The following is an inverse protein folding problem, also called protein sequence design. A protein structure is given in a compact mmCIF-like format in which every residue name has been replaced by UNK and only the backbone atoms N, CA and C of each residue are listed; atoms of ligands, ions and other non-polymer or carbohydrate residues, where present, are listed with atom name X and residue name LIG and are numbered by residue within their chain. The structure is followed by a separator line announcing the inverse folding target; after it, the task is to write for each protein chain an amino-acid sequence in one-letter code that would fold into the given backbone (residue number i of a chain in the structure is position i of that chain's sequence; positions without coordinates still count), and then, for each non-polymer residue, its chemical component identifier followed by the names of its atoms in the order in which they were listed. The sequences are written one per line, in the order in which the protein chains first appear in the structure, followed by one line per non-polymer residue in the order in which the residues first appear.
data_IF_334825070517
#
_entry.id   IF_334825070517
#
_cell.length_a   1.000
_cell.length_b   1.000
_cell.length_c   1.000
_cell.angle_alpha   90.00
_cell.angle_beta   90.00
_cell.angle_gamma   90.00
#
_symmetry.space_group_name_H-M   'P 1'
#
loop_
_entity.id
_entity.type
_entity.pdbx_description
1 polymer ?
#
# COMPACT_ATOMS: atom_id res chain seq x y z
N UNK A 1 35.10 -73.15 -27.87
CA UNK A 1 34.02 -72.38 -27.38
C UNK A 1 34.29 -72.11 -26.01
N UNK A 2 34.99 -71.38 -24.95
CA UNK A 2 34.61 -69.79 -25.31
C UNK A 2 35.90 -68.85 -25.21
N UNK A 3 35.46 -67.69 -25.60
CA UNK A 3 36.57 -66.95 -25.72
C UNK A 3 36.79 -66.14 -24.46
N UNK A 4 38.14 -65.79 -24.08
CA UNK A 4 39.02 -65.15 -23.23
C UNK A 4 38.51 -63.55 -23.66
N UNK A 5 37.63 -63.13 -22.98
CA UNK A 5 37.42 -61.78 -23.14
C UNK A 5 37.43 -60.80 -21.87
N UNK A 6 38.70 -60.04 -22.13
CA UNK A 6 39.31 -59.02 -21.79
C UNK A 6 39.08 -57.87 -21.07
N UNK A 7 40.02 -56.54 -20.89
CA UNK A 7 39.69 -55.73 -19.61
C UNK A 7 39.38 -54.68 -18.94
N UNK A 8 39.19 -54.61 -17.27
CA UNK A 8 38.41 -53.19 -17.24
C UNK A 8 39.81 -52.49 -16.20
N UNK A 9 40.59 -52.13 -16.67
CA UNK A 9 41.49 -51.09 -15.65
C UNK A 9 40.47 -49.91 -15.42
N UNK A 10 40.13 -50.01 -14.25
CA UNK A 10 39.82 -49.05 -13.18
C UNK A 10 40.75 -47.39 -13.97
N UNK A 11 39.74 -46.48 -14.15
CA UNK A 11 40.51 -44.82 -13.89
C UNK A 11 39.29 -44.36 -14.14
N UNK A 12 37.94 -44.01 -13.15
CA UNK A 12 37.20 -42.92 -12.89
C UNK A 12 37.41 -41.89 -13.42
N UNK A 13 37.23 -41.18 -14.86
CA UNK A 13 37.95 -39.92 -14.92
C UNK A 13 36.62 -38.81 -14.52
N UNK A 14 36.91 -38.57 -13.66
CA UNK A 14 36.08 -37.08 -12.71
C UNK A 14 36.11 -36.24 -13.54
N UNK A 15 35.70 -35.52 -14.34
CA UNK A 15 35.32 -34.09 -14.65
C UNK A 15 34.58 -33.11 -13.88
N UNK A 16 35.62 -32.75 -13.10
CA UNK A 16 34.84 -31.44 -12.09
C UNK A 16 34.50 -30.21 -13.22
N UNK A 17 33.40 -30.67 -13.47
CA UNK A 17 32.67 -29.31 -14.27
C UNK A 17 32.88 -28.27 -13.29
N UNK A 18 33.58 -27.30 -13.50
CA UNK A 18 33.78 -25.90 -12.30
C UNK A 18 32.35 -24.68 -13.12
N UNK A 19 31.39 -25.22 -12.94
CA UNK A 19 30.25 -24.52 -12.99
C UNK A 19 30.50 -23.24 -12.54
N UNK A 20 31.10 -22.13 -13.60
CA UNK A 20 31.12 -20.59 -12.74
C UNK A 20 29.85 -20.09 -12.47
N UNK A 21 29.24 -20.29 -11.43
CA UNK A 21 28.02 -19.49 -10.89
C UNK A 21 28.31 -17.72 -11.47
N UNK A 22 27.51 -17.48 -11.89
CA UNK A 22 27.28 -16.12 -12.83
C UNK A 22 26.41 -15.79 -11.09
N UNK A 23 27.17 -15.37 -10.40
CA UNK A 23 26.11 -14.33 -9.15
C UNK A 23 25.33 -13.37 -10.24
N UNK A 24 23.98 -13.29 -10.54
CA UNK A 24 22.94 -11.92 -10.70
C UNK A 24 22.82 -10.92 -9.60
N UNK A 25 23.31 -9.66 -9.72
CA UNK A 25 22.99 -9.08 -8.86
C UNK A 25 21.51 -8.81 -9.24
N UNK A 26 20.72 -8.95 -7.67
CA UNK A 26 19.20 -8.64 -7.38
C UNK A 26 19.01 -7.39 -7.48
N UNK A 27 18.38 -6.69 -8.17
CA UNK A 27 18.09 -5.03 -8.27
C UNK A 27 17.35 -4.86 -7.02
N UNK A 28 17.65 -4.52 -6.13
CA UNK A 28 17.09 -3.50 -5.39
C UNK A 28 16.42 -2.26 -5.91
N UNK A 29 14.96 -2.11 -5.72
CA UNK A 29 14.70 -1.24 -6.09
C UNK A 29 14.32 -0.11 -4.92
N UNK A 30 15.29 0.68 -5.47
CA UNK A 30 15.42 1.95 -4.36
C UNK A 30 13.98 2.35 -3.99
N UNK A 31 14.11 3.45 -2.57
CA UNK A 31 12.93 3.28 -2.61
C UNK A 31 12.59 5.21 -3.28
N UNK A 32 11.05 5.17 -2.89
CA UNK A 32 10.47 6.14 -4.18
C UNK A 32 10.45 7.41 -3.26
N UNK A 33 10.91 8.51 -2.70
CA UNK A 33 10.29 9.69 -2.39
C UNK A 33 9.61 10.93 -3.27
N UNK A 34 8.69 11.21 -2.39
CA UNK A 34 7.53 12.19 -2.74
C UNK A 34 7.36 13.07 -2.02
N UNK A 35 7.51 14.41 -2.36
CA UNK A 35 6.82 15.41 -1.90
C UNK A 35 8.20 16.08 -0.52
N UNK A 36 7.70 16.23 -0.22
CA UNK A 36 8.37 16.49 1.47
C UNK A 36 9.10 15.59 1.73
N UNK A 37 8.74 14.32 1.42
CA UNK A 37 9.19 13.05 1.95
C UNK A 37 8.47 12.62 2.77
N UNK A 38 9.26 12.35 4.11
CA UNK A 38 8.50 11.74 5.69
C UNK A 38 9.77 12.35 6.63
N UNK A 39 9.17 13.20 7.62
CA UNK A 39 10.36 13.76 8.49
C UNK A 39 9.56 13.26 9.89
N UNK A 40 8.78 12.76 10.42
CA UNK A 40 8.82 12.39 11.60
C UNK A 40 9.24 11.17 11.64
N UNK A 41 10.06 10.56 12.83
CA UNK A 41 10.22 9.48 13.26
C UNK A 41 9.47 8.53 13.86
N UNK A 42 8.39 8.88 14.06
CA UNK A 42 7.31 7.96 14.97
C UNK A 42 5.97 7.58 14.28
N UNK A 43 5.59 6.54 13.71
CA UNK A 43 4.71 6.19 13.13
C UNK A 43 3.54 6.60 13.84
N UNK A 44 2.25 7.20 13.43
CA UNK A 44 1.10 7.21 14.28
C UNK A 44 -0.07 5.65 13.64
N UNK A 45 -0.54 4.76 14.38
CA UNK A 45 -0.91 3.75 14.06
C UNK A 45 -2.29 4.25 12.99
N UNK A 46 -2.34 3.31 11.95
CA UNK A 46 -4.21 3.64 11.35
C UNK A 46 -5.32 3.38 11.99
N UNK A 47 -4.97 2.24 13.08
CA UNK A 47 -6.33 2.00 13.92
C UNK A 47 -6.57 2.94 15.28
N UNK A 48 -5.40 4.07 15.41
CA UNK A 48 -5.82 4.57 16.71
C UNK A 48 -6.21 6.20 16.10
N UNK A 49 -5.73 6.45 14.98
CA UNK A 49 -6.66 7.59 13.96
C UNK A 49 -8.62 6.65 13.93
N UNK A 50 -8.28 6.04 13.47
CA UNK A 50 -9.53 5.82 13.12
C UNK A 50 -10.76 5.19 14.44
N UNK A 51 -10.10 5.05 15.57
CA UNK A 51 -11.19 4.90 16.73
C UNK A 51 -11.56 6.20 17.62
N UNK A 52 -10.34 7.27 17.70
CA UNK A 52 -10.85 8.32 17.68
C UNK A 52 -10.29 9.40 16.79
N UNK A 53 -10.92 9.53 15.61
CA UNK A 53 -10.07 10.65 14.83
C UNK A 53 -10.33 11.97 15.41
N UNK A 54 -10.94 12.50 16.42
CA UNK A 54 -11.48 14.33 16.60
C UNK A 54 -9.92 14.32 17.75
N UNK A 55 -9.20 13.40 18.55
CA UNK A 55 -7.78 13.57 18.75
C UNK A 55 -7.20 14.34 17.86
N UNK A 56 -6.91 13.42 16.85
CA UNK A 56 -6.18 13.60 15.89
C UNK A 56 -6.13 15.22 14.90
N UNK A 57 -7.34 15.36 14.59
CA UNK A 57 -7.69 16.90 13.63
C UNK A 57 -6.62 17.87 14.07
N UNK A 58 -6.67 17.90 12.56
CA UNK A 58 -4.96 18.81 12.72
C UNK A 58 -3.85 18.92 12.81
N UNK A 59 -3.67 17.42 13.37
CA UNK A 59 -2.51 17.56 13.87
C UNK A 59 -1.63 16.74 12.43
N UNK A 60 -0.24 16.97 12.47
CA UNK A 60 0.59 16.41 11.32
C UNK A 60 0.72 14.81 12.07
N UNK A 61 0.75 13.91 10.90
CA UNK A 61 0.75 12.56 11.31
C UNK A 61 1.88 11.84 10.45
N UNK A 62 2.56 10.94 10.92
CA UNK A 62 2.78 10.00 9.72
C UNK A 62 2.24 8.70 10.35
N UNK A 63 1.70 7.87 9.02
CA UNK A 63 1.23 6.55 8.88
C UNK A 63 1.93 5.96 8.30
N UNK A 64 2.13 4.38 8.66
CA UNK A 64 2.71 3.37 7.91
C UNK A 64 2.15 1.89 7.39
N UNK A 65 1.96 1.54 6.19
CA UNK A 65 1.19 0.63 5.98
C UNK A 65 0.95 -0.06 4.47
N UNK A 66 0.54 -0.87 3.94
CA UNK A 66 -0.03 -1.38 2.65
C UNK A 66 -0.76 -0.60 1.45
N UNK A 67 0.05 -0.44 0.49
CA UNK A 67 -1.25 0.61 -0.60
C UNK A 67 -1.96 -0.25 -1.50
N UNK A 68 -3.41 -0.29 -0.56
CA UNK A 68 -4.07 -0.86 -1.11
C UNK A 68 -4.65 -0.32 -2.53
N UNK A 69 -5.09 1.21 -2.65
CA UNK A 69 -5.63 1.25 -4.15
C UNK A 69 -4.97 2.94 -4.41
N UNK A 70 -4.38 3.08 -5.49
CA UNK A 70 -4.27 4.44 -6.39
C UNK A 70 -4.95 5.27 -7.09
N UNK A 71 -5.27 6.48 -7.04
CA UNK A 71 -5.97 7.23 -8.13
C UNK A 71 -5.64 6.94 -9.06
N UNK A 72 -6.40 6.19 -10.00
CA UNK A 72 -6.33 5.62 -11.38
C UNK A 72 -6.31 6.76 -12.34
N UNK A 73 -6.51 7.87 -11.88
CA UNK A 73 -6.21 8.95 -13.11
C UNK A 73 -5.08 10.03 -12.98
N UNK A 74 -4.96 10.55 -12.15
CA UNK A 74 -4.04 11.62 -12.20
C UNK A 74 -3.01 10.99 -10.34
N UNK A 75 -2.89 10.08 -9.79
CA UNK A 75 -2.25 9.51 -8.60
C UNK A 75 -2.14 10.29 -8.11
N UNK A 76 -3.40 11.15 -7.49
CA UNK A 76 -3.29 12.26 -6.61
C UNK A 76 -4.09 11.66 -5.00
N UNK A 77 -4.39 10.61 -4.64
CA UNK A 77 -4.58 9.38 -3.46
C UNK A 77 -4.06 8.67 -3.84
N UNK A 78 -3.77 7.53 -2.29
CA UNK A 78 -3.11 6.80 -2.36
C UNK A 78 -4.24 5.86 -1.14
N UNK A 79 -4.95 4.78 -1.51
CA UNK A 79 -5.51 3.82 0.42
C UNK A 79 -4.50 3.34 0.67
N UNK A 80 -3.81 3.56 1.69
CA UNK A 80 -2.96 2.96 2.87
C UNK A 80 -3.65 1.84 3.73
N UNK A 81 -3.68 1.06 3.76
CA UNK A 81 -3.82 -0.07 5.00
C UNK A 81 -3.17 -0.81 6.11
N UNK A 82 -3.51 -0.31 6.97
CA UNK A 82 -2.65 -0.72 8.46
C UNK A 82 -4.45 -1.68 9.25
N UNK A 83 -3.43 -2.17 10.47
CA UNK A 83 -4.78 -2.50 11.66
C UNK A 83 -5.73 -1.85 11.60
N UNK A 84 -6.94 -2.03 11.62
CA UNK A 84 -8.15 -1.51 11.65
C UNK A 84 -9.02 -0.84 10.72
N UNK A 85 -7.91 -0.39 9.48
CA UNK A 85 -8.61 -0.53 8.21
C UNK A 85 -8.00 0.88 7.37
N UNK A 86 -8.31 1.10 6.77
CA UNK A 86 -7.18 2.35 5.89
C UNK A 86 -7.66 3.03 6.05
N UNK A 87 -6.92 4.20 5.68
CA UNK A 87 -6.82 5.70 5.54
C UNK A 87 -6.48 6.09 4.17
N UNK A 88 -7.53 7.26 3.15
CA UNK A 88 -7.11 8.12 2.70
C UNK A 88 -5.72 9.16 2.90
N UNK A 89 -4.93 8.52 1.75
CA UNK A 89 -3.70 10.05 1.74
C UNK A 89 -4.33 10.96 0.06
N UNK A 90 -4.56 12.35 1.03
CA UNK A 90 -5.07 12.91 -0.32
C UNK A 90 -3.74 13.88 -0.40
N UNK A 91 -3.60 14.08 -1.99
CA UNK A 91 -2.29 15.14 -1.83
C UNK A 91 -2.77 16.34 -2.40
N UNK A 92 -2.05 17.57 -2.74
CA UNK A 92 -2.28 18.77 -3.47
C UNK A 92 -2.44 18.19 -5.02
N UNK A 93 -3.07 18.38 -6.45
CA UNK A 93 -3.03 17.50 -7.82
C UNK A 93 -2.22 18.13 -8.18
N UNK A 94 -1.65 17.44 -9.14
CA UNK A 94 -0.43 17.61 -9.87
C UNK A 94 1.08 18.11 -8.86
N UNK A 95 1.11 18.03 -7.65
CA UNK A 95 2.11 18.24 -6.94
C UNK A 95 3.05 17.14 -6.46
N UNK A 96 1.93 15.80 -6.34
CA UNK A 96 2.33 15.00 -5.73
C UNK A 96 1.45 13.95 -6.85
N UNK A 97 2.49 12.97 -7.73
CA UNK A 97 1.90 11.44 -8.39
C UNK A 97 2.56 10.80 -7.24
N UNK A 98 1.38 9.91 -7.16
CA UNK A 98 1.65 8.63 -6.58
C UNK A 98 1.78 7.35 -7.86
N UNK A 99 2.78 7.12 -7.95
CA UNK A 99 2.68 5.69 -8.73
C UNK A 99 2.09 4.50 -8.86
N UNK A 100 1.30 4.33 -10.06
CA UNK A 100 0.47 3.49 -10.19
C UNK A 100 1.59 1.99 -9.63
N UNK A 101 1.91 1.53 -10.18
CA UNK A 101 2.69 0.67 -9.40
C UNK A 101 3.17 0.68 -7.88
N UNK A 102 2.76 1.94 -7.13
CA UNK A 102 3.14 1.88 -5.60
C UNK A 102 1.89 0.42 -5.17
N UNK A 103 0.77 0.08 -5.47
CA UNK A 103 -0.24 -0.55 -5.46
C UNK A 103 0.77 -1.97 -5.06
N UNK A 104 0.26 -2.45 -3.64
CA UNK A 104 1.09 -3.52 -3.09
C UNK A 104 2.10 -3.37 -2.28
N UNK A 105 2.82 -2.37 -2.64
CA UNK A 105 4.22 -1.77 -2.03
C UNK A 105 3.77 -1.38 -0.47
N UNK A 106 4.40 -1.32 0.55
CA UNK A 106 4.79 -0.57 1.79
C UNK A 106 4.91 0.89 1.30
N UNK A 107 4.08 2.25 2.19
CA UNK A 107 4.71 3.66 1.86
C UNK A 107 4.38 3.89 3.46
N UNK A 108 5.43 4.74 4.27
CA UNK A 108 5.25 5.89 4.82
C UNK A 108 4.64 7.02 4.41
N UNK A 109 3.46 7.08 5.00
CA UNK A 109 3.01 8.60 4.40
C UNK A 109 3.05 10.09 5.26
N UNK A 110 3.16 10.83 5.10
CA UNK A 110 3.24 12.41 6.27
C UNK A 110 1.73 13.56 6.00
N UNK A 111 1.55 14.03 7.13
CA UNK A 111 0.36 14.64 6.40
C UNK A 111 -0.52 15.27 7.50
N UNK A 112 -1.64 16.15 6.91
CA UNK A 112 -2.34 16.63 8.57
C UNK A 112 -3.44 16.04 8.23
N UNK A 113 -4.05 15.34 9.70
CA UNK A 113 -5.52 14.51 9.33
C UNK A 113 -6.24 15.70 9.62
N UNK A 114 -7.62 15.60 8.61
CA UNK A 114 -8.68 16.37 8.46
C UNK A 114 -10.21 15.52 8.58
N UNK A 115 -10.88 16.25 8.62
CA UNK A 115 -12.34 15.61 7.82
C UNK A 115 -12.56 16.44 7.09
N UNK A 116 -13.78 15.83 6.33
CA UNK A 116 -14.18 16.32 4.71
C UNK A 116 -15.61 16.19 5.41
N UNK A 117 -16.41 17.12 6.07
CA UNK A 117 -17.84 17.21 6.58
C UNK A 117 -18.21 17.32 5.32
N UNK A 118 -19.61 16.48 5.24
CA UNK A 118 -20.80 16.40 4.44
C UNK A 118 -21.98 16.21 5.14
N UNK A 119 -22.93 17.42 3.84
CA UNK A 119 -24.38 16.87 4.67
C UNK A 119 -25.17 16.02 4.57
N UNK A 120 -25.98 15.88 5.30
CA UNK A 120 -26.86 14.27 5.47
C UNK A 120 -27.48 13.90 4.27
N UNK A 121 -27.35 14.73 3.43
CA UNK A 121 -28.01 14.57 2.12
C UNK A 121 -26.35 13.48 1.33
N UNK A 122 -25.84 14.37 1.22
CA UNK A 122 -24.45 13.57 0.46
C UNK A 122 -23.66 12.45 1.40
N UNK A 123 -24.03 12.92 2.31
CA UNK A 123 -23.69 10.88 3.13
C UNK A 123 -24.75 10.06 3.09
N UNK A 124 -25.89 10.30 2.71
CA UNK A 124 -26.68 9.09 2.41
C UNK A 124 -26.68 8.70 0.95
N UNK A 125 -26.54 9.66 0.37
CA UNK A 125 -26.20 9.49 -1.05
C UNK A 125 -24.34 8.12 -1.21
N UNK A 126 -23.33 8.91 -0.38
CA UNK A 126 -22.26 8.15 -0.15
C UNK A 126 -22.67 6.85 0.37
N UNK A 127 -23.43 6.41 1.79
CA UNK A 127 -23.87 4.83 1.81
C UNK A 127 -24.12 4.11 1.01
N UNK A 128 -25.45 4.43 0.11
CA UNK A 128 -26.02 4.24 -1.33
C UNK A 128 -24.96 3.59 -2.47
N UNK A 129 -24.07 5.13 -2.43
CA UNK A 129 -22.71 4.39 -3.63
C UNK A 129 -21.78 3.41 -2.40
N UNK A 130 -21.48 3.32 -1.85
CA UNK A 130 -20.83 2.22 -1.32
C UNK A 130 -21.37 1.00 -0.63
N UNK A 131 -22.93 0.59 -0.36
CA UNK A 131 -23.43 -0.66 -0.66
C UNK A 131 -23.93 -1.05 -1.76
N UNK A 132 -24.14 -0.30 -3.12
CA UNK A 132 -23.69 -0.79 -4.34
C UNK A 132 -22.60 -1.27 -4.60
N UNK A 133 -20.90 -1.01 -4.52
CA UNK A 133 -20.38 -1.63 -4.61
C UNK A 133 -19.70 -2.59 -4.55
N UNK A 134 -20.61 -3.13 -2.91
CA UNK A 134 -20.26 -4.32 -1.98
C UNK A 134 -21.26 -5.03 -2.39
N UNK A 135 -22.62 -4.92 -3.06
CA UNK A 135 -23.89 -5.35 -3.30
C UNK A 135 -24.39 -5.57 -2.51
N UNK A 136 -25.09 -4.78 -1.27
CA UNK A 136 -25.46 -4.97 -0.40
C UNK A 136 -26.74 -4.18 -0.57
N UNK A 137 -28.03 -4.19 -0.41
CA UNK A 137 -29.37 -3.39 -0.37
C UNK A 137 -28.89 -2.49 0.86
N UNK A 138 -29.25 -1.31 0.40
CA UNK A 138 -29.19 -0.12 0.79
C UNK A 138 -30.88 1.09 0.41
N UNK A 139 -31.40 1.34 1.21
CA UNK A 139 -32.71 2.46 1.28
C UNK A 139 -32.41 4.41 1.48
N UNK A 140 -31.89 4.52 0.66
CA UNK A 140 -31.60 6.13 1.20
C UNK A 140 -33.10 6.66 1.50
N UNK A 141 -34.17 6.66 1.13
CA UNK A 141 -35.18 7.14 1.81
C UNK A 141 -35.84 7.09 3.16
N UNK A 142 -34.91 5.87 3.76
CA UNK A 142 -35.46 5.28 4.97
C UNK A 142 -34.30 5.35 5.72
N UNK A 143 -33.57 5.17 5.20
CA UNK A 143 -31.89 5.33 6.19
C UNK A 143 -31.76 5.95 7.21
N UNK A 144 -32.07 6.10 8.36
CA UNK A 144 -31.52 6.75 9.63
C UNK A 144 -30.65 6.52 10.17
N UNK A 145 -29.47 8.18 9.25
CA UNK A 145 -28.29 8.46 9.21
C UNK A 145 -27.69 9.26 10.90
N UNK A 146 -28.58 9.52 11.95
CA UNK A 146 -28.68 10.44 12.61
C UNK A 146 -28.64 11.49 12.23
N UNK A 147 -28.21 12.74 13.21
CA UNK A 147 -27.59 14.14 13.09
C UNK A 147 -26.50 14.64 12.92
N UNK A 148 -25.33 13.45 13.13
CA UNK A 148 -23.81 13.76 12.85
C UNK A 148 -22.76 12.98 13.93
N UNK A 149 -21.82 13.45 13.39
CA UNK A 149 -21.36 13.88 11.90
C UNK A 149 -20.76 13.56 11.17
N UNK A 150 -21.62 13.81 10.05
CA UNK A 150 -21.26 13.34 8.64
C UNK A 150 -20.21 13.74 7.89
N UNK A 151 -19.01 12.67 7.77
CA UNK A 151 -18.21 12.84 7.91
C UNK A 151 -16.80 12.15 7.42
N UNK A 152 -15.87 11.87 6.36
CA UNK A 152 -14.94 10.83 6.26
C UNK A 152 -13.59 11.44 7.01
N UNK A 153 -12.73 10.61 7.12
CA UNK A 153 -11.74 10.91 7.90
C UNK A 153 -10.45 10.83 6.98
N UNK A 154 -9.62 11.49 6.67
CA UNK A 154 -8.36 11.71 5.52
C UNK A 154 -7.18 12.17 6.38
N UNK A 155 -6.11 12.08 5.63
CA UNK A 155 -4.31 12.39 5.47
C UNK A 155 -4.98 13.60 4.24
N UNK A 156 -4.52 14.59 4.11
CA UNK A 156 -3.83 15.74 3.35
C UNK A 156 -2.49 15.77 3.51
N UNK A 157 -2.07 14.82 2.67
CA UNK A 157 -0.63 14.32 2.81
C UNK A 157 0.31 15.67 2.05
N UNK A 158 1.72 15.75 2.76
CA UNK A 158 3.08 16.30 2.37
C UNK A 158 3.95 15.92 2.21
N UNK A 159 4.31 14.75 2.17
CA UNK A 159 4.85 13.69 1.50
C UNK A 159 4.52 12.43 2.00
N UNK A 160 5.63 11.78 0.87
CA UNK A 160 5.53 9.70 1.06
C UNK A 160 6.89 9.32 1.13
N UNK A 161 7.47 8.22 1.08
CA UNK A 161 8.16 7.32 1.24
C UNK A 161 7.70 5.69 0.83
N UNK A 162 7.68 5.33 -0.49
CA UNK A 162 7.29 4.09 -0.98
C UNK A 162 8.47 3.50 -1.06
N UNK A 163 8.80 2.38 -0.58
CA UNK A 163 9.72 1.17 -0.60
C UNK A 163 9.82 0.49 -1.60
N UNK A 164 10.86 -0.06 -2.37
CA UNK A 164 11.32 -0.57 -3.22
C UNK A 164 10.50 -1.88 -3.59
N UNK A 165 10.04 -2.55 -4.65
CA UNK A 165 9.58 -3.71 -4.96
C UNK A 165 10.66 -4.63 -4.59
N UNK A 166 11.09 -5.15 -3.11
CA UNK A 166 11.76 -6.21 -3.10
C UNK A 166 10.55 -7.53 -3.39
N UNK A 167 10.75 -8.02 -4.35
CA UNK A 167 9.87 -9.42 -4.98
C UNK A 167 10.28 -9.75 -3.87
N UNK A 168 8.99 -10.15 -2.99
CA UNK A 168 8.43 -11.10 -2.34
C UNK A 168 7.86 -12.55 -2.42
N UNK A 169 9.04 -13.48 -2.22
CA UNK A 169 8.25 -14.76 -2.67
C UNK A 169 7.19 -15.26 -2.15
N UNK A 170 6.40 -15.74 -3.13
CA UNK A 170 5.15 -16.34 -3.31
C UNK A 170 5.74 -17.59 -3.34
#
# INVERSE_FOLDING_TARGET
MLRDNRPGTSLAALWVSLSLALAMPGFAEEAVILGEGVTLEEATPIHAILADPDAFLGQTVRIEGGVLDVCPMKGCWVEVGGEGGSLRVKVEDDVIVFPADAKGRIIAAQGTVEAVEMSREEYVDWLAHLAAEKGEPFDAATADVGDGPHRTIRIRGTGARIEGSSGGAG
#
